data_IF_142001362849
#
_entry.id   IF_142001362849
#
_cell.length_a   1.000
_cell.length_b   1.000
_cell.length_c   1.000
_cell.angle_alpha   90.00
_cell.angle_beta   90.00
_cell.angle_gamma   90.00
#
_symmetry.space_group_name_H-M   'P 1'
#
loop_
_entity.id
_entity.type
_entity.pdbx_description
1 polymer ?
#
# COMPACT_ATOMS: atom_id res chain seq x y z
N UNK A 1 2.97 -18.24 6.67
CA UNK A 1 3.63 -17.39 6.12
C UNK A 1 2.88 -17.12 4.56
N UNK A 2 2.15 -16.02 4.94
CA UNK A 2 1.80 -15.79 3.11
C UNK A 2 1.10 -14.31 3.16
N UNK A 3 1.26 -13.47 4.06
CA UNK A 3 1.26 -11.93 3.59
C UNK A 3 2.70 -11.07 2.86
N UNK A 4 3.86 -12.27 2.45
CA UNK A 4 4.45 -11.71 1.78
C UNK A 4 3.83 -12.06 0.19
N UNK A 5 3.06 -12.16 -0.69
CA UNK A 5 3.44 -12.81 -2.20
C UNK A 5 2.26 -11.55 -2.26
N UNK A 6 1.09 -11.31 -1.37
CA UNK A 6 -0.06 -10.42 -1.88
C UNK A 6 -0.09 -9.30 -1.89
N UNK A 7 1.51 -8.30 -1.10
CA UNK A 7 1.49 -7.05 -1.67
C UNK A 7 1.98 -6.73 -2.40
N UNK A 8 3.12 -7.59 -3.06
CA UNK A 8 3.87 -7.17 -4.08
C UNK A 8 3.31 -7.27 -5.54
N UNK A 9 2.26 -7.90 -6.13
CA UNK A 9 1.62 -7.37 -7.21
C UNK A 9 0.44 -6.64 -7.50
N UNK A 10 0.03 -5.95 -6.02
CA UNK A 10 -1.03 -5.34 -6.15
C UNK A 10 -0.32 -3.68 -5.91
N UNK A 11 1.29 -3.80 -5.60
CA UNK A 11 1.71 -2.49 -5.49
C UNK A 11 2.44 -2.27 -6.83
N UNK A 12 2.76 -3.04 -7.38
CA UNK A 12 3.15 -3.14 -9.21
C UNK A 12 2.40 -2.35 -9.78
N UNK A 13 1.06 -3.00 -9.74
CA UNK A 13 0.15 -2.89 -10.73
C UNK A 13 -0.53 -1.33 -10.44
N UNK A 14 -0.67 -1.19 -9.02
CA UNK A 14 -0.93 0.45 -8.28
C UNK A 14 -0.16 1.27 -9.49
N UNK A 15 1.20 1.38 -9.20
CA UNK A 15 1.91 2.86 -9.67
C UNK A 15 2.14 2.12 -11.32
N UNK A 16 2.22 1.23 -12.00
CA UNK A 16 1.93 1.21 -13.24
C UNK A 16 0.87 1.69 -13.99
N UNK A 17 -0.56 1.66 -13.26
CA UNK A 17 -1.49 2.75 -13.56
C UNK A 17 -1.61 4.39 -13.37
N UNK A 18 -0.40 4.42 -12.58
CA UNK A 18 -0.19 6.03 -12.12
C UNK A 18 0.59 6.60 -13.62
N UNK A 19 1.40 5.80 -14.21
CA UNK A 19 2.51 6.27 -14.75
C UNK A 19 2.30 6.08 -16.04
N UNK A 20 1.06 5.85 -16.66
CA UNK A 20 0.45 5.42 -18.25
C UNK A 20 0.20 6.56 -18.73
N UNK A 21 1.16 7.50 -19.74
CA UNK A 21 0.70 7.94 -21.01
C UNK A 21 1.99 8.68 -21.17
N UNK A 22 1.43 9.17 -22.67
CA UNK A 22 3.08 9.71 -23.53
C UNK A 22 3.23 10.75 -23.95
N UNK A 23 4.47 11.46 -24.16
CA UNK A 23 4.86 12.54 -24.70
C UNK A 23 6.28 12.20 -25.76
N UNK A 24 6.70 13.79 -26.29
CA UNK A 24 7.57 14.16 -26.83
C UNK A 24 8.21 15.54 -26.40
N UNK A 25 9.70 15.96 -26.52
CA UNK A 25 10.82 16.56 -25.64
C UNK A 25 11.46 17.46 -25.55
N UNK A 26 11.68 18.51 -24.76
CA UNK A 26 12.67 19.54 -24.43
C UNK A 26 12.78 19.79 -22.91
N UNK A 27 14.09 20.01 -22.96
CA UNK A 27 15.31 19.80 -22.00
C UNK A 27 15.18 21.27 -20.88
N UNK A 28 15.07 21.27 -19.93
CA UNK A 28 15.76 22.32 -18.77
C UNK A 28 15.70 21.87 -17.92
N UNK A 29 17.25 22.32 -17.21
CA UNK A 29 17.61 22.43 -15.54
C UNK A 29 17.11 22.63 -14.16
N UNK A 30 16.15 22.19 -13.83
CA UNK A 30 15.13 22.41 -12.70
C UNK A 30 16.04 21.79 -11.32
N UNK A 31 16.04 22.40 -10.01
CA UNK A 31 16.79 20.87 -9.09
C UNK A 31 15.49 20.22 -9.07
N UNK A 32 16.07 18.89 -9.64
CA UNK A 32 15.52 17.47 -9.83
C UNK A 32 14.79 16.57 -8.60
N UNK A 33 15.38 16.69 -7.21
CA UNK A 33 14.73 17.04 -6.18
C UNK A 33 13.65 17.30 -5.74
N UNK A 34 13.44 18.82 -5.90
CA UNK A 34 12.26 19.33 -5.86
C UNK A 34 11.50 19.26 -6.87
N UNK A 35 11.52 18.47 -7.81
CA UNK A 35 10.42 18.71 -8.81
C UNK A 35 10.36 17.38 -8.58
N UNK A 36 10.82 16.22 -7.94
CA UNK A 36 10.41 15.09 -8.07
C UNK A 36 9.48 14.74 -6.23
N UNK A 37 9.99 15.26 -5.44
CA UNK A 37 8.68 15.92 -4.38
C UNK A 37 7.71 16.73 -4.78
N UNK A 38 7.76 17.87 -5.70
CA UNK A 38 6.41 18.31 -6.36
C UNK A 38 5.34 17.56 -6.66
N UNK A 39 6.41 16.29 -7.75
CA UNK A 39 5.53 15.32 -8.68
C UNK A 39 5.10 14.30 -7.29
N UNK A 40 5.76 13.85 -6.28
CA UNK A 40 5.35 13.20 -5.47
C UNK A 40 3.97 13.42 -4.54
N UNK A 41 3.83 15.08 -4.27
CA UNK A 41 2.72 15.14 -3.85
C UNK A 41 1.87 15.80 -4.30
N UNK A 42 1.91 15.78 -5.62
CA UNK A 42 0.39 15.59 -6.79
C UNK A 42 0.15 14.16 -7.06
N UNK A 43 0.94 13.27 -6.62
CA UNK A 43 0.59 11.68 -6.59
C UNK A 43 -0.08 11.15 -5.70
N UNK A 44 0.31 11.84 -4.39
CA UNK A 44 0.44 11.22 -2.84
C UNK A 44 -1.24 11.11 -2.73
N UNK A 45 -2.08 11.58 -3.14
CA UNK A 45 -3.84 11.75 -2.67
C UNK A 45 -3.99 10.16 -3.50
N UNK A 46 -3.60 10.02 -4.38
CA UNK A 46 -4.51 9.16 -5.66
C UNK A 46 -3.42 7.54 -5.31
N UNK A 47 -2.39 8.06 -4.84
CA UNK A 47 -1.34 6.81 -4.08
C UNK A 47 -2.20 6.24 -2.83
N UNK A 48 -2.56 7.34 -1.92
CA UNK A 48 -3.64 6.84 -0.62
C UNK A 48 -4.78 6.17 -0.61
N UNK A 49 -5.16 6.42 -1.40
CA UNK A 49 -6.74 5.61 -1.61
C UNK A 49 -6.21 4.34 -1.95
N UNK A 50 -5.29 4.15 -3.36
CA UNK A 50 -5.09 2.69 -3.86
C UNK A 50 -4.32 2.04 -2.81
N UNK A 51 -3.60 2.28 -1.81
CA UNK A 51 -2.99 1.94 -1.01
C UNK A 51 -4.41 1.21 0.30
N UNK A 52 -5.15 2.31 0.54
CA UNK A 52 -6.27 1.81 1.51
C UNK A 52 -7.22 1.07 0.73
N UNK A 53 -7.44 0.57 -0.76
CA UNK A 53 -8.16 -0.32 -1.34
C UNK A 53 -6.94 -1.37 -1.28
N UNK A 54 -5.84 -1.70 -1.67
CA UNK A 54 -5.12 -2.45 -1.40
C UNK A 54 -4.29 -3.20 0.22
N UNK A 55 -4.64 -2.86 0.84
CA UNK A 55 -4.66 -2.89 2.59
C UNK A 55 -6.09 -3.41 2.53
N UNK A 56 -7.01 -3.25 2.47
CA UNK A 56 -8.27 -3.67 2.51
C UNK A 56 -8.56 -5.05 1.79
N UNK A 57 -7.92 -4.83 0.08
CA UNK A 57 -8.15 -6.00 -0.14
C UNK A 57 -7.32 -7.33 0.10
N UNK A 58 -6.20 -6.89 0.75
CA UNK A 58 -5.44 -7.56 1.05
C UNK A 58 -5.84 -8.74 2.67
N UNK A 59 -6.66 -7.87 3.23
CA UNK A 59 -7.25 -8.35 4.61
C UNK A 59 -8.39 -9.21 3.87
N UNK A 60 -8.94 -8.95 2.87
CA UNK A 60 -10.04 -9.96 2.43
C UNK A 60 -9.29 -11.01 1.36
N UNK A 61 -8.48 -10.91 0.97
CA UNK A 61 -7.82 -12.14 0.62
C UNK A 61 -7.45 -13.84 0.99
N UNK A 62 -7.70 -14.26 2.54
CA UNK A 62 -7.78 -14.97 3.42
C UNK A 62 -9.06 -15.50 2.55
N UNK A 63 -8.12 -16.80 2.94
CA UNK A 63 -9.20 -18.05 1.79
C UNK A 63 -10.49 -17.84 2.34
N UNK A 64 -11.86 -17.89 1.84
CA UNK A 64 -13.25 -17.91 2.18
C UNK A 64 -13.56 -19.55 2.41
N UNK A 65 -12.99 -19.71 3.81
CA UNK A 65 -13.81 -21.08 4.94
C UNK A 65 -15.07 -21.43 4.83
N UNK A 66 -15.62 -22.52 3.82
CA UNK A 66 -16.81 -23.32 3.83
C UNK A 66 -17.18 -23.30 5.72
N UNK A 67 -16.72 -22.87 6.01
CA UNK A 67 -17.67 -23.47 7.71
C UNK A 67 -18.70 -21.87 8.36
N UNK A 68 -19.81 -22.79 8.23
CA UNK A 68 -20.98 -21.46 8.39
C UNK A 68 -21.09 -21.11 9.62
N UNK A 69 -21.79 -19.87 10.04
CA UNK A 69 -21.94 -19.31 11.10
C UNK A 69 -21.13 -18.51 11.78
N UNK A 70 -20.89 -18.91 13.09
CA UNK A 70 -20.14 -18.31 13.97
C UNK A 70 -18.91 -18.09 13.81
N UNK A 71 -18.00 -18.97 13.09
CA UNK A 71 -16.67 -19.00 12.26
C UNK A 71 -16.51 -17.57 11.27
N UNK A 72 -17.23 -18.00 10.24
CA UNK A 72 -17.28 -17.00 8.87
C UNK A 72 -17.82 -15.70 9.88
N UNK A 73 -18.73 -15.55 10.71
CA UNK A 73 -19.24 -14.03 11.06
C UNK A 73 -17.95 -13.26 11.89
N UNK A 74 -17.08 -14.48 13.03
CA UNK A 74 -15.83 -14.10 13.29
C UNK A 74 -15.14 -13.55 12.79
N UNK A 75 -14.86 -14.15 11.87
CA UNK A 75 -13.28 -14.26 10.47
C UNK A 75 -14.19 -12.41 9.94
N UNK A 76 -14.98 -12.25 9.68
CA UNK A 76 -15.35 -10.93 9.31
C UNK A 76 -15.53 -9.93 9.95
N UNK A 77 -16.05 -10.00 10.96
CA UNK A 77 -15.90 -9.41 11.75
C UNK A 77 -14.04 -8.73 12.71
N UNK A 78 -13.29 -9.66 12.73
CA UNK A 78 -12.13 -9.42 12.95
C UNK A 78 -11.45 -8.77 11.91
N UNK A 79 -11.35 -8.95 10.47
CA UNK A 79 -11.51 -8.11 9.64
C UNK A 79 -11.30 -6.96 9.61
N UNK A 80 -12.55 -6.44 9.76
CA UNK A 80 -13.27 -5.12 10.00
C UNK A 80 -12.68 -4.41 10.91
N UNK A 81 -12.65 -5.36 12.00
CA UNK A 81 -12.03 -4.50 13.08
C UNK A 81 -10.04 -4.11 12.76
N UNK A 82 -9.56 -5.33 12.44
CA UNK A 82 -8.50 -4.94 11.89
C UNK A 82 -8.23 -3.76 10.98
N UNK A 83 -8.66 -4.01 9.82
CA UNK A 83 -9.28 -2.72 8.84
C UNK A 83 -9.48 -1.84 9.22
N UNK A 84 -10.37 -1.36 10.20
CA UNK A 84 -10.40 -0.08 11.16
C UNK A 84 -9.71 0.77 12.08
N UNK A 85 -8.64 0.04 12.61
CA UNK A 85 -7.87 0.11 13.59
C UNK A 85 -6.46 -0.05 13.52
N UNK A 86 -5.73 -0.92 12.30
CA UNK A 86 -4.92 -0.27 11.66
C UNK A 86 -4.55 0.34 10.25
N UNK A 87 -5.86 0.47 9.58
CA UNK A 87 -5.47 1.54 7.88
C UNK A 87 -5.05 2.82 8.57
N UNK A 88 -5.05 3.62 9.74
CA UNK A 88 -4.31 4.68 9.71
C UNK A 88 -2.37 4.40 10.18
N UNK A 89 -2.29 3.51 10.94
CA UNK A 89 -0.81 3.47 10.90
C UNK A 89 -0.49 2.30 9.52
N UNK A 90 -0.99 1.96 9.22
CA UNK A 90 -0.30 1.23 7.71
C UNK A 90 -0.16 2.49 6.64
N UNK A 91 -0.93 3.86 6.38
CA UNK A 91 -0.92 4.81 5.66
C UNK A 91 0.07 5.42 6.51
N UNK A 92 0.50 6.11 7.75
CA UNK A 92 1.48 6.27 8.97
C UNK A 92 2.75 6.24 8.11
N UNK A 93 2.76 4.69 8.14
CA UNK A 93 4.12 4.43 7.83
C UNK A 93 4.66 4.15 6.38
N UNK A 94 3.55 4.19 5.71
CA UNK A 94 3.86 3.79 4.25
C UNK A 94 3.72 5.55 3.76
N UNK A 95 3.53 6.64 4.11
CA UNK A 95 3.89 8.45 3.93
C UNK A 95 4.60 8.74 4.61
N UNK A 96 5.98 8.05 5.73
CA UNK A 96 6.27 8.53 6.62
C UNK A 96 7.42 9.63 5.68
N UNK A 97 8.68 9.93 6.38
CA UNK A 97 9.29 10.86 5.72
C UNK A 97 10.54 9.87 4.95
N UNK A 98 10.58 9.10 5.31
CA UNK A 98 11.51 7.77 5.36
C UNK A 98 11.17 7.31 3.91
N UNK A 99 10.06 6.85 3.64
CA UNK A 99 9.29 6.37 2.58
C UNK A 99 8.84 7.27 1.04
N UNK A 100 8.69 8.48 1.92
CA UNK A 100 8.86 9.11 0.89
C UNK A 100 10.19 9.96 0.20
N UNK A 101 10.94 10.02 1.19
CA UNK A 101 12.24 10.19 0.39
C UNK A 101 13.20 9.30 -0.42
N UNK A 102 12.38 7.71 -0.33
CA UNK A 102 12.87 6.73 -1.11
C UNK A 102 12.12 6.86 -2.60
N UNK A 103 10.62 6.98 -2.16
CA UNK A 103 9.78 7.47 -3.61
C UNK A 103 10.65 7.96 -4.46
N UNK A 104 11.24 9.88 -3.62
CA UNK A 104 11.56 10.65 -4.30
C UNK A 104 12.79 10.44 -5.22
N UNK A 105 13.86 9.18 -4.51
CA UNK A 105 15.24 9.05 -5.11
C UNK A 105 14.59 8.17 -6.50
N UNK A 106 13.47 7.32 -6.01
CA UNK A 106 13.27 5.82 -7.72
C UNK A 106 12.67 7.01 -8.38
N UNK A 107 12.17 8.13 -8.22
CA UNK A 107 11.51 9.16 -9.13
C UNK A 107 12.54 9.63 -9.91
N UNK A 108 13.78 10.37 -9.20
CA UNK A 108 14.96 11.37 -9.99
C UNK A 108 15.74 10.06 -10.58
N UNK A 109 16.06 8.76 -9.83
CA UNK A 109 16.86 7.83 -10.21
C UNK A 109 16.06 7.15 -11.98
N UNK A 110 14.62 7.29 -12.06
CA UNK A 110 14.03 6.72 -13.28
C UNK A 110 13.41 7.71 -14.29
N UNK A 111 13.19 9.11 -13.78
CA UNK A 111 12.38 10.15 -14.63
C UNK A 111 13.43 10.66 -14.57
N UNK A 112 13.58 11.71 -15.91
CA UNK A 112 14.29 12.92 -15.93
C UNK A 112 13.81 14.12 -15.73
N UNK A 113 14.77 15.38 -15.68
CA UNK A 113 13.78 16.86 -15.39
C UNK A 113 12.79 17.01 -15.71
N UNK A 114 12.71 16.72 -17.50
CA UNK A 114 11.11 17.08 -17.89
C UNK A 114 10.04 16.73 -17.50
N UNK A 115 10.06 15.06 -17.46
CA UNK A 115 9.21 14.26 -17.08
C UNK A 115 8.59 14.63 -15.49
N UNK A 116 9.30 14.64 -14.87
CA UNK A 116 9.57 15.59 -13.34
C UNK A 116 8.67 16.19 -13.21
N UNK A 117 9.03 17.41 -13.87
CA UNK A 117 8.14 19.06 -14.30
C UNK A 117 6.66 18.77 -15.07
N UNK A 118 6.77 18.01 -15.73
CA UNK A 118 5.28 17.60 -16.68
C UNK A 118 4.13 16.89 -14.99
N UNK A 119 4.82 15.70 -14.59
CA UNK A 119 4.28 15.15 -13.32
C UNK A 119 3.76 16.48 -12.15
N UNK A 120 4.70 17.32 -12.22
CA UNK A 120 4.58 18.14 -11.03
C UNK A 120 3.51 19.04 -11.57
N UNK A 121 3.39 19.38 -12.70
CA UNK A 121 2.52 20.70 -13.32
C UNK A 121 0.94 19.25 -13.49
N UNK A 122 1.01 18.91 -13.38
CA UNK A 122 0.12 17.67 -13.72
C UNK A 122 -0.72 17.35 -14.99
N UNK A 123 0.48 17.03 -15.88
CA UNK A 123 0.92 16.36 -17.17
C UNK A 123 1.05 14.96 -17.17
N UNK A 124 1.05 14.59 -18.27
CA UNK A 124 1.04 13.09 -18.41
C UNK A 124 2.36 12.81 -18.61
N UNK A 125 3.79 12.61 -18.03
CA UNK A 125 4.67 12.60 -18.29
C UNK A 125 5.12 10.97 -19.23
N UNK A 126 5.61 10.66 -20.58
CA UNK A 126 6.03 10.04 -21.48
C UNK A 126 6.74 8.20 -20.52
N UNK A 127 6.40 7.48 -20.39
CA UNK A 127 7.26 6.39 -19.98
C UNK A 127 7.66 5.40 -21.17
N UNK A 128 9.43 5.06 -20.82
CA UNK A 128 10.08 4.10 -21.86
C UNK A 128 9.75 2.45 -21.09
N UNK A 129 9.63 1.35 -22.08
CA UNK A 129 9.68 0.27 -21.50
C UNK A 129 10.61 -0.32 -20.14
N UNK A 130 11.95 0.39 -20.51
CA UNK A 130 13.39 0.47 -19.29
C UNK A 130 12.40 0.93 -18.23
N UNK A 131 11.99 2.39 -18.35
CA UNK A 131 12.01 2.95 -16.92
C UNK A 131 10.30 2.55 -16.51
N UNK A 132 10.01 1.64 -17.41
CA UNK A 132 8.51 0.68 -15.89
C UNK A 132 9.42 -0.61 -15.66
N UNK A 133 10.36 -0.96 -16.26
CA UNK A 133 11.03 -2.27 -15.56
C UNK A 133 11.70 -1.60 -14.17
N UNK A 134 12.41 -0.55 -14.48
CA UNK A 134 12.89 0.25 -13.28
C UNK A 134 12.16 0.69 -12.39
N UNK A 135 11.07 1.59 -12.47
CA UNK A 135 10.26 1.27 -11.19
C UNK A 135 9.92 0.11 -10.89
N UNK A 136 9.67 -0.93 -11.83
CA UNK A 136 8.56 -2.27 -11.35
C UNK A 136 9.54 -3.00 -10.37
N UNK A 137 11.37 -2.37 -10.70
CA UNK A 137 12.19 -3.44 -9.64
C UNK A 137 12.36 -2.78 -8.39
N UNK A 138 12.29 -0.82 -8.51
CA UNK A 138 12.41 -0.23 -7.16
C UNK A 138 11.37 -0.68 -6.15
N UNK A 139 10.01 -0.93 -6.85
CA UNK A 139 9.09 -0.85 -5.51
C UNK A 139 8.84 -2.20 -5.33
N UNK A 140 9.43 -3.47 -5.76
CA UNK A 140 9.63 -4.41 -5.02
C UNK A 140 10.34 -4.54 -3.80
N UNK A 141 11.42 -3.60 -4.23
CA UNK A 141 12.34 -2.83 -2.63
C UNK A 141 11.51 -2.55 -1.93
N UNK A 142 11.43 -1.18 -2.04
CA UNK A 142 10.19 -0.20 -1.46
C UNK A 142 8.60 -1.09 -0.31
N UNK A 143 8.42 -1.88 -1.37
CA UNK A 143 7.47 -3.29 -0.97
C UNK A 143 8.11 -3.81 0.16
N UNK A 144 9.31 -4.25 -0.05
CA UNK A 144 9.69 -4.56 0.89
C UNK A 144 10.20 -4.32 2.42
N UNK A 145 11.25 -3.27 2.06
CA UNK A 145 11.33 -1.92 3.31
C UNK A 145 10.45 -2.12 3.81
N UNK A 146 8.84 -1.12 3.02
CA UNK A 146 7.97 -0.96 3.68
C UNK A 146 7.39 -2.26 4.95
N UNK A 147 7.08 -3.25 4.52
CA UNK A 147 6.77 -5.09 5.23
C UNK A 147 8.01 -4.84 6.23
N UNK A 148 8.80 -4.32 6.48
CA UNK A 148 9.96 -4.67 7.02
C UNK A 148 9.24 -3.76 8.39
N UNK A 149 9.23 -2.87 7.91
CA UNK A 149 8.95 -1.75 8.98
C UNK A 149 7.28 -1.71 9.97
N UNK A 150 6.30 -2.35 8.86
CA UNK A 150 4.68 -2.63 9.27
C UNK A 150 5.20 -3.69 10.48
N UNK A 151 6.12 -4.54 10.18
CA UNK A 151 6.54 -5.94 11.47
C UNK A 151 7.12 -5.50 12.30
N UNK A 152 7.70 -4.33 12.27
CA UNK A 152 8.74 -3.85 13.37
C UNK A 152 7.96 -3.18 14.31
N UNK A 153 6.98 -2.30 13.71
CA UNK A 153 5.89 -1.01 14.19
C UNK A 153 5.04 -1.79 15.37
N UNK A 154 5.28 -1.59 16.86
CA UNK A 154 5.06 -2.62 18.04
C UNK A 154 3.51 -1.72 17.88
N UNK A 155 3.01 -0.70 17.40
CA UNK A 155 1.56 -0.21 17.87
C UNK A 155 1.01 -1.26 16.41
N UNK A 156 1.37 -1.77 15.59
CA UNK A 156 0.57 -2.42 14.85
C UNK A 156 0.65 -3.75 14.88
N UNK A 157 1.70 -4.41 15.44
CA UNK A 157 1.66 -5.53 16.11
C UNK A 157 0.34 -5.60 17.49
N UNK A 158 0.51 -4.52 18.14
CA UNK A 158 -0.11 -4.63 19.42
C UNK A 158 -1.81 -4.38 18.57
N UNK A 159 -2.09 -4.21 17.69
CA UNK A 159 -3.56 -3.82 17.14
C UNK A 159 -3.79 -4.61 16.64
N UNK A 160 -2.95 -5.86 15.85
CA UNK A 160 -3.19 -7.32 15.20
C UNK A 160 -3.69 -8.22 16.15
N UNK A 161 -2.45 -7.83 17.50
CA UNK A 161 -2.78 -8.60 18.61
C UNK A 161 -4.56 -8.87 19.34
N UNK A 162 -5.17 -7.32 19.39
CA UNK A 162 -5.92 -6.84 20.30
C UNK A 162 -7.23 -7.73 19.04
N UNK A 163 -7.36 -7.30 18.05
CA UNK A 163 -8.11 -7.83 16.91
C UNK A 163 -8.40 -9.69 16.64
N UNK A 164 -6.97 -10.18 17.16
CA UNK A 164 -7.29 -11.27 17.48
C UNK A 164 -8.37 -11.78 18.45
N UNK A 165 -7.50 -11.22 19.71
CA UNK A 165 -7.92 -11.75 20.99
C UNK A 165 -9.65 -11.54 20.83
N UNK A 166 -10.22 -10.16 20.37
CA UNK A 166 -11.31 -10.16 20.12
C UNK A 166 -12.38 -10.51 19.62
N UNK A 167 -11.73 -11.20 18.12
CA UNK A 167 -11.87 -11.86 17.08
C UNK A 167 -12.32 -13.29 18.28
N UNK A 168 -11.34 -14.14 19.03
CA UNK A 168 -11.46 -15.31 20.06
C UNK A 168 -12.54 -15.15 20.89
N UNK A 169 -12.42 -14.16 21.57
CA UNK A 169 -13.76 -13.92 22.75
C UNK A 169 -15.03 -13.90 21.78
N UNK A 170 -15.21 -13.29 20.57
CA UNK A 170 -16.47 -13.25 20.04
C UNK A 170 -16.49 -14.76 19.17
N UNK A 171 -15.80 -15.75 19.08
CA UNK A 171 -16.34 -17.08 18.51
C UNK A 171 -16.54 -17.77 19.90
N UNK A 172 -16.26 -17.35 21.42
CA UNK A 172 -16.77 -18.14 22.70
C UNK A 172 -17.67 -17.56 22.35
N UNK A 173 -18.57 -16.61 22.57
CA UNK A 173 -19.68 -16.23 22.84
C UNK A 173 -20.69 -16.27 21.76
N UNK A 174 -20.58 -16.53 20.69
CA UNK A 174 -21.14 -17.14 19.48
C UNK A 174 -21.70 -18.31 19.67
N UNK A 175 -20.48 -19.37 19.97
CA UNK A 175 -20.38 -20.55 20.15
C UNK A 175 -21.22 -21.24 21.84
N UNK A 176 -20.83 -20.62 22.88
CA UNK A 176 -21.64 -20.22 24.13
C UNK A 176 -23.21 -19.86 23.24
N UNK A 177 -24.04 -19.22 22.51
CA UNK A 177 -25.36 -18.78 22.38
C UNK A 177 -25.87 -20.23 21.42
N UNK A 178 -24.90 -20.74 20.34
CA UNK A 178 -25.36 -21.67 19.56
C UNK A 178 -25.36 -23.35 20.53
N UNK A 179 -25.18 -23.42 21.69
CA UNK A 179 -25.02 -24.56 22.35
C UNK A 179 -25.91 -24.32 23.47
N UNK A 180 -26.45 -23.65 23.81
CA UNK A 180 -28.12 -23.15 25.02
C UNK A 180 -28.97 -22.88 24.12
N UNK A 181 -29.39 -23.07 23.04
CA UNK A 181 -30.21 -23.70 21.83
C UNK A 181 -30.66 -25.02 21.17
#
# INVERSE_FOLDING_TARGET
MRFAALSRAAFAALLAAALWLPAASAQTADDERALAARAYARIQPALREMMKKAYADSLASGEPSALDGCEAASKRQARADLERDTTALVLELFFSEQMQRRVEDILVDVYDAEQLRMTAEGGNAPSRPEQSAKIASSFRELSADFLRSVSQDSRFATAMVDALQNARAQLKRCRAEQGAG
#
